data_IF_747772748720
#
_entry.id   IF_747772748720
#
_cell.length_a   1.000
_cell.length_b   1.000
_cell.length_c   1.000
_cell.angle_alpha   90.00
_cell.angle_beta   90.00
_cell.angle_gamma   90.00
#
_symmetry.space_group_name_H-M   'P 1'
#
loop_
_entity.id
_entity.type
_entity.pdbx_description
1 polymer ?
#
# COMPACT_ATOMS: atom_id res chain seq x y z
N UNK A 1 -26.50 0.90 -20.23
CA UNK A 1 -25.64 1.47 -19.34
C UNK A 1 -25.71 2.20 -18.57
N UNK A 2 -25.62 2.28 -17.34
CA UNK A 2 -26.46 2.99 -16.03
C UNK A 2 -24.67 2.92 -15.03
N UNK A 3 -24.72 4.57 -15.99
CA UNK A 3 -23.10 5.13 -15.06
C UNK A 3 -23.67 5.01 -13.86
N UNK A 4 -21.98 4.32 -13.19
CA UNK A 4 -21.66 4.43 -11.72
C UNK A 4 -22.43 5.85 -11.04
N UNK A 5 -23.66 5.63 -10.26
CA UNK A 5 -24.42 6.42 -9.53
C UNK A 5 -24.13 6.30 -8.07
N UNK A 6 -23.16 7.21 -8.07
CA UNK A 6 -22.65 7.15 -6.32
C UNK A 6 -23.56 7.53 -5.36
N UNK A 7 -25.19 7.61 -5.58
CA UNK A 7 -26.01 7.82 -4.24
C UNK A 7 -27.47 7.23 -4.73
N UNK A 8 -28.03 6.82 -3.86
CA UNK A 8 -29.58 7.36 -3.57
C UNK A 8 -29.25 7.95 -2.19
N UNK A 9 -28.63 7.17 -1.15
CA UNK A 9 -28.64 7.26 0.65
C UNK A 9 -27.38 7.11 1.06
N UNK A 10 -25.99 7.60 0.88
CA UNK A 10 -25.11 7.80 1.77
C UNK A 10 -25.12 9.22 2.39
N UNK A 11 -25.17 9.11 3.39
CA UNK A 11 -24.94 10.08 4.17
C UNK A 11 -23.98 10.77 3.94
N UNK A 12 -24.74 11.89 3.06
CA UNK A 12 -22.98 12.70 2.58
C UNK A 12 -22.12 13.83 3.32
N UNK A 13 -22.75 13.99 4.39
CA UNK A 13 -22.16 15.02 5.19
C UNK A 13 -21.57 14.57 6.80
N UNK A 14 -21.13 13.05 7.00
CA UNK A 14 -20.22 12.89 8.06
C UNK A 14 -19.31 11.69 7.22
N UNK A 15 -18.96 11.31 6.67
CA UNK A 15 -17.99 10.40 5.92
C UNK A 15 -17.34 10.51 5.02
N UNK A 16 -15.71 10.30 4.99
CA UNK A 16 -14.92 10.57 3.87
C UNK A 16 -15.27 8.71 3.70
N UNK A 17 -15.21 8.62 2.06
CA UNK A 17 -15.34 7.41 0.99
C UNK A 17 -14.10 6.86 0.37
N UNK A 18 -13.37 5.64 1.21
CA UNK A 18 -12.34 5.43 0.40
C UNK A 18 -12.92 3.55 -0.41
N UNK A 19 -12.55 4.02 -1.97
CA UNK A 19 -12.80 2.56 -2.50
C UNK A 19 -11.77 1.89 -3.09
N UNK A 20 -11.17 1.04 -2.81
CA UNK A 20 -10.52 0.18 -3.42
C UNK A 20 -10.70 -0.98 -4.29
N UNK A 21 -10.10 -0.98 -5.29
CA UNK A 21 -10.14 -2.11 -6.16
C UNK A 21 -8.55 -2.53 -6.64
N UNK A 22 -8.27 -3.42 -6.19
CA UNK A 22 -6.86 -4.29 -6.40
C UNK A 22 -6.85 -4.47 -8.12
N UNK A 23 -5.68 -4.52 -8.34
CA UNK A 23 -5.68 -5.56 -9.79
C UNK A 23 -6.06 -6.35 -9.56
N UNK A 24 -6.56 -7.71 -10.57
CA UNK A 24 -6.81 -8.80 -11.01
C UNK A 24 -6.51 -9.62 -12.00
N UNK A 25 -7.00 -10.80 -12.52
CA UNK A 25 -7.27 -11.29 -13.89
C UNK A 25 -7.59 -10.63 -14.80
N UNK A 26 -8.65 -10.01 -14.48
CA UNK A 26 -9.35 -9.27 -16.00
C UNK A 26 -9.33 -7.91 -15.93
N UNK A 27 -8.65 -6.96 -14.51
CA UNK A 27 -8.48 -5.63 -14.59
C UNK A 27 -6.77 -5.33 -13.91
N UNK A 28 -5.97 -5.24 -15.33
CA UNK A 28 -4.55 -4.96 -14.85
C UNK A 28 -4.09 -3.64 -14.77
N UNK A 29 -5.29 -2.84 -14.35
CA UNK A 29 -5.10 -1.45 -13.69
C UNK A 29 -5.62 -1.44 -11.71
N UNK A 30 -5.29 -1.92 -11.48
CA UNK A 30 -5.24 -0.82 -9.74
C UNK A 30 -6.07 0.44 -9.25
N UNK A 31 -7.41 0.36 -8.60
CA UNK A 31 -7.77 2.13 -8.81
C UNK A 31 -7.95 2.41 -7.13
N UNK A 32 -8.11 3.15 -6.92
CA UNK A 32 -8.82 3.75 -5.97
C UNK A 32 -9.49 5.61 -6.01
N UNK A 33 -10.74 5.36 -5.04
CA UNK A 33 -11.53 6.77 -5.42
C UNK A 33 -11.64 6.77 -3.88
N UNK A 34 -11.14 8.36 -3.72
CA UNK A 34 -11.36 8.86 -2.34
C UNK A 34 -12.49 10.00 -2.41
N UNK A 35 -13.32 10.21 -1.81
CA UNK A 35 -14.22 11.53 -1.12
C UNK A 35 -13.80 11.43 -0.14
N UNK A 36 -13.72 13.22 0.66
CA UNK A 36 -13.64 13.77 1.63
C UNK A 36 -15.03 14.23 2.20
N UNK A 37 -15.01 13.95 3.47
CA UNK A 37 -16.03 14.80 4.05
C UNK A 37 -16.62 16.09 3.81
N UNK A 38 -17.95 16.23 3.38
CA UNK A 38 -17.98 18.00 2.85
C UNK A 38 -17.47 18.13 1.55
N UNK A 39 -17.13 17.16 0.96
CA UNK A 39 -16.84 17.49 -0.64
C UNK A 39 -17.65 16.36 -1.59
N UNK A 40 -18.47 16.91 -2.36
CA UNK A 40 -19.12 16.58 -3.40
C UNK A 40 -18.22 15.89 -4.59
N UNK A 41 -16.95 15.82 -4.91
CA UNK A 41 -16.35 15.20 -5.84
C UNK A 41 -14.98 14.36 -5.37
N UNK A 42 -15.20 13.33 -6.15
CA UNK A 42 -14.24 11.97 -6.32
C UNK A 42 -13.16 12.07 -6.58
N UNK A 43 -11.64 12.29 -6.10
CA UNK A 43 -10.76 11.93 -6.71
C UNK A 43 -10.16 10.30 -7.01
N UNK A 44 -9.94 9.85 -7.87
CA UNK A 44 -9.54 8.83 -9.10
C UNK A 44 -8.12 8.62 -9.12
N UNK A 45 -7.13 7.48 -8.35
CA UNK A 45 -5.99 7.40 -8.50
C UNK A 45 -6.04 5.65 -9.29
N UNK A 46 -5.36 5.89 -10.50
CA UNK A 46 -4.81 4.73 -11.27
C UNK A 46 -3.14 4.38 -10.92
N UNK A 47 -3.08 2.80 -10.54
CA UNK A 47 -1.88 2.37 -10.02
C UNK A 47 -1.49 1.49 -10.93
N UNK A 48 -0.02 1.50 -11.76
CA UNK A 48 0.20 0.36 -12.79
C UNK A 48 0.73 -0.61 -11.98
N UNK A 49 0.75 -1.32 -12.04
CA UNK A 49 1.67 -2.79 -10.92
C UNK A 49 3.03 -2.56 -11.67
N UNK A 50 3.69 -2.46 -12.88
CA UNK A 50 4.89 -2.23 -13.11
C UNK A 50 6.00 -2.39 -12.47
N UNK A 51 5.82 -1.84 -11.43
CA UNK A 51 7.31 -1.30 -10.48
C UNK A 51 8.00 -2.38 -9.20
N UNK A 52 7.19 -2.92 -8.47
CA UNK A 52 7.35 -4.14 -7.36
C UNK A 52 6.39 -5.02 -7.18
N UNK A 53 7.33 -6.16 -7.83
CA UNK A 53 6.78 -7.71 -7.50
C UNK A 53 7.27 -8.11 -6.28
N UNK A 54 6.60 -8.46 -5.24
CA UNK A 54 6.64 -9.17 -4.30
C UNK A 54 7.08 -10.51 -4.34
N UNK A 55 8.05 -10.90 -4.10
CA UNK A 55 8.34 -12.25 -4.27
C UNK A 55 7.35 -13.47 -4.06
N UNK A 56 7.44 -14.43 -4.90
CA UNK A 56 6.28 -15.54 -4.66
C UNK A 56 6.44 -16.45 -3.36
N UNK A 57 6.09 -16.16 -2.33
CA UNK A 57 6.03 -16.47 -0.77
C UNK A 57 4.88 -16.38 0.27
N UNK A 58 4.04 -16.59 -0.33
CA UNK A 58 2.76 -16.68 0.93
C UNK A 58 2.03 -17.81 0.20
N UNK A 59 1.52 -18.95 1.52
CA UNK A 59 0.76 -20.34 1.14
C UNK A 59 -0.62 -19.65 0.43
N UNK A 60 -1.30 -18.59 1.25
CA UNK A 60 -2.32 -17.68 0.83
C UNK A 60 -2.50 -17.26 -0.64
N UNK A 61 -1.24 -17.67 -1.22
CA UNK A 61 -1.31 -16.92 -2.59
C UNK A 61 -1.63 -17.67 -3.83
N UNK A 62 -2.26 -18.84 -3.87
CA UNK A 62 -2.58 -19.98 -5.13
C UNK A 62 -3.67 -19.45 -5.84
N UNK A 63 -3.17 -18.52 -6.89
CA UNK A 63 -4.29 -18.12 -7.98
C UNK A 63 -4.46 -16.59 -7.98
N UNK A 64 -3.46 -15.95 -7.42
CA UNK A 64 -3.51 -14.39 -7.62
C UNK A 64 -2.13 -14.02 -8.30
N UNK A 65 -2.18 -13.36 -9.10
CA UNK A 65 -1.56 -12.71 -10.16
C UNK A 65 -0.29 -11.73 -9.56
N UNK A 66 0.65 -12.26 -9.53
CA UNK A 66 1.65 -11.29 -9.67
C UNK A 66 1.64 -9.93 -9.06
N UNK A 67 0.40 -9.11 -9.62
CA UNK A 67 0.81 -7.82 -9.73
C UNK A 67 -0.67 -7.33 -9.17
N UNK A 68 -1.46 -8.37 -8.60
CA UNK A 68 -2.12 -8.23 -7.41
C UNK A 68 -1.78 -8.33 -5.92
N UNK A 69 -1.16 -8.54 -5.70
CA UNK A 69 -0.30 -9.11 -3.99
C UNK A 69 -1.09 -8.23 -3.03
N UNK A 70 -1.04 -8.55 -1.74
CA UNK A 70 -1.61 -8.42 -0.56
C UNK A 70 -0.53 -6.80 0.01
N UNK A 71 1.12 -6.98 -0.34
CA UNK A 71 1.65 -5.47 -0.32
C UNK A 71 1.17 -4.29 -1.41
N UNK A 72 0.56 -4.83 -2.72
CA UNK A 72 0.06 -3.72 -3.75
C UNK A 72 -1.31 -3.35 -2.93
N UNK A 73 -2.36 -4.03 -2.58
CA UNK A 73 -3.44 -3.23 -2.25
C UNK A 73 -3.28 -3.04 -0.91
N UNK A 74 -2.09 -3.19 0.22
CA UNK A 74 -2.04 -2.67 1.15
C UNK A 74 -1.41 -1.03 0.75
N UNK A 75 -0.29 -0.76 0.09
CA UNK A 75 0.17 0.08 -0.56
C UNK A 75 -1.37 1.35 -1.14
N UNK A 76 -1.78 0.53 -1.93
CA UNK A 76 -3.07 1.49 -2.46
C UNK A 76 -4.07 2.24 -1.53
N UNK A 77 -4.50 1.22 -0.20
CA UNK A 77 -4.97 1.50 1.13
C UNK A 77 -4.09 2.65 1.63
N UNK A 78 -2.76 2.55 1.57
CA UNK A 78 -2.05 3.52 2.66
C UNK A 78 -2.44 5.02 1.56
N UNK A 79 -2.20 4.65 0.33
CA UNK A 79 -2.12 6.46 -0.54
C UNK A 79 -3.31 6.92 -0.48
N UNK A 80 -4.94 6.16 -0.35
CA UNK A 80 -5.85 6.00 -0.07
C UNK A 80 -5.84 7.18 1.02
N UNK A 81 -5.98 6.31 2.12
CA UNK A 81 -5.94 6.86 3.20
C UNK A 81 -4.91 8.57 3.93
N UNK A 82 -3.92 7.98 3.04
CA UNK A 82 -2.97 9.34 3.62
C UNK A 82 -3.92 11.00 2.87
N UNK A 83 -4.67 10.70 2.07
CA UNK A 83 -5.25 11.99 1.72
C UNK A 83 -6.12 11.98 2.18
N UNK A 84 -6.99 11.15 2.47
CA UNK A 84 -7.99 11.27 4.01
C UNK A 84 -8.03 12.73 4.73
N UNK A 85 -9.13 13.78 4.53
CA UNK A 85 -8.98 14.63 5.28
C UNK A 85 -9.95 14.47 6.69
N UNK A 86 -9.63 14.81 7.75
CA UNK A 86 -10.35 14.32 8.92
C UNK A 86 -10.85 15.76 9.86
N UNK A 87 -12.19 16.09 9.65
CA UNK A 87 -12.78 17.65 9.70
C UNK A 87 -14.02 17.43 10.74
N UNK A 88 -13.85 17.34 12.23
CA UNK A 88 -14.73 17.79 13.18
C UNK A 88 -15.31 15.70 13.39
N UNK A 89 -15.85 15.28 13.86
CA UNK A 89 -16.04 14.11 14.30
C UNK A 89 -16.72 13.10 12.98
N UNK A 90 -16.01 13.18 11.95
CA UNK A 90 -16.38 12.37 10.70
C UNK A 90 -15.64 11.11 10.51
N UNK A 91 -16.59 10.29 9.90
CA UNK A 91 -15.66 8.56 10.04
C UNK A 91 -15.27 8.54 8.64
N UNK A 92 -14.26 7.89 8.32
CA UNK A 92 -13.85 7.02 7.56
C UNK A 92 -14.29 6.05 7.17
N UNK A 93 -14.91 5.55 5.77
CA UNK A 93 -15.63 4.20 5.54
C UNK A 93 -14.62 3.79 3.83
N UNK A 94 -14.49 2.67 4.77
CA UNK A 94 -13.21 2.16 3.49
C UNK A 94 -13.82 1.17 2.63
N UNK A 95 -14.67 0.81 1.59
CA UNK A 95 -14.40 -0.44 0.79
C UNK A 95 -13.74 -1.01 0.15
N UNK A 96 -13.68 -1.78 0.48
CA UNK A 96 -12.62 -3.13 -0.50
C UNK A 96 -12.69 -4.72 -0.16
N UNK A 97 -12.00 -5.25 -0.84
CA UNK A 97 -12.10 -6.84 -0.88
C UNK A 97 -11.56 -7.09 0.17
N UNK A 98 -12.49 -7.41 1.23
CA UNK A 98 -12.24 -7.74 2.75
C UNK A 98 -11.04 -8.91 3.00
N UNK A 99 -11.69 -9.87 1.87
CA UNK A 99 -10.16 -10.82 1.84
C UNK A 99 -8.73 -10.76 2.02
N UNK A 100 -8.68 -9.87 0.83
CA UNK A 100 -7.66 -9.29 0.27
C UNK A 100 -6.80 -8.48 0.61
N UNK A 101 -7.54 -7.72 1.35
CA UNK A 101 -6.77 -6.86 2.13
C UNK A 101 -6.50 -7.48 4.07
N UNK A 102 -7.06 -8.05 4.61
CA UNK A 102 -7.42 -9.51 5.46
C UNK A 102 -7.65 -8.15 6.36
N UNK A 103 -9.26 -7.42 6.57
CA UNK A 103 -9.15 -7.23 6.78
C UNK A 103 -9.24 -7.23 8.11
N UNK A 104 -9.99 -8.65 8.73
CA UNK A 104 -10.13 -8.56 10.10
C UNK A 104 -8.28 -8.72 10.87
N UNK A 105 -7.80 -9.81 9.95
CA UNK A 105 -6.89 -10.37 10.47
C UNK A 105 -5.95 -9.36 11.00
N UNK A 106 -5.14 -8.19 10.05
CA UNK A 106 -5.40 -7.02 10.09
C UNK A 106 -5.26 -5.78 10.40
N UNK A 107 -6.05 -5.19 9.61
CA UNK A 107 -6.47 -4.35 9.53
C UNK A 107 -7.07 -3.46 10.64
N UNK A 108 -8.19 -4.33 10.98
CA UNK A 108 -8.99 -4.25 12.75
C UNK A 108 -7.92 -4.10 13.80
N UNK A 109 -7.22 -5.22 13.58
CA UNK A 109 -5.96 -5.54 15.19
C UNK A 109 -4.95 -4.05 15.42
N UNK A 110 -4.69 -3.86 13.98
CA UNK A 110 -4.24 -2.12 13.85
C UNK A 110 -5.22 -0.98 14.62
N UNK A 111 -6.22 -1.24 14.11
CA UNK A 111 -7.28 0.43 14.63
C UNK A 111 -7.52 -0.38 15.93
N UNK A 112 -7.87 -1.59 16.81
CA UNK A 112 -7.71 -1.75 17.80
C UNK A 112 -6.28 -1.50 18.74
N UNK A 113 -5.33 -1.01 18.13
CA UNK A 113 -4.16 -1.42 18.46
C UNK A 113 -3.62 -2.48 19.54
N UNK A 114 -4.36 -3.83 19.11
CA UNK A 114 -3.78 -4.82 19.88
C UNK A 114 -3.18 -6.27 18.92
N UNK A 115 -1.98 -5.68 18.54
CA UNK A 115 -1.36 -6.28 17.79
C UNK A 115 -0.04 -6.45 17.80
N UNK A 116 1.29 -7.09 17.40
CA UNK A 116 2.63 -6.98 16.95
C UNK A 116 2.55 -7.20 15.56
N UNK A 117 3.13 -5.87 15.00
CA UNK A 117 3.50 -5.43 13.72
C UNK A 117 4.80 -6.54 13.21
N UNK A 118 5.51 -7.47 14.09
CA UNK A 118 6.16 -8.19 14.09
C UNK A 118 5.53 -9.81 13.48
N UNK A 119 4.93 -10.19 14.14
CA UNK A 119 3.99 -11.18 13.99
C UNK A 119 2.70 -10.76 12.61
N UNK A 120 1.99 -9.51 12.37
CA UNK A 120 1.13 -9.42 11.32
C UNK A 120 2.41 -9.43 9.86
N UNK A 121 3.74 -9.04 10.10
CA UNK A 121 5.01 -9.21 8.69
C UNK A 121 4.93 -10.68 8.86
N UNK A 122 5.04 -11.77 9.64
CA UNK A 122 5.09 -13.05 9.34
C UNK A 122 4.18 -13.73 8.86
N UNK A 123 2.85 -13.36 9.11
CA UNK A 123 1.55 -13.56 8.46
C UNK A 123 1.59 -13.14 6.95
N UNK A 124 2.01 -12.21 6.27
CA UNK A 124 1.91 -11.93 5.17
C UNK A 124 3.07 -12.18 4.16
N UNK A 125 4.09 -11.67 4.57
CA UNK A 125 5.64 -11.47 4.06
C UNK A 125 6.10 -10.51 4.63
N UNK A 126 7.52 -10.82 4.57
CA UNK A 126 8.64 -10.11 5.23
C UNK A 126 8.81 -9.28 4.52
N UNK A 127 8.71 -9.24 3.15
CA UNK A 127 9.00 -7.36 1.96
C UNK A 127 7.66 -6.91 2.48
N UNK A 128 6.81 -6.86 2.40
CA UNK A 128 5.60 -6.17 2.87
C UNK A 128 5.72 -5.51 4.15
N UNK A 129 6.34 -5.52 4.81
CA UNK A 129 6.62 -4.72 6.30
C UNK A 129 6.74 -3.66 6.31
N UNK A 130 7.43 -2.95 5.58
CA UNK A 130 7.67 -1.47 5.37
C UNK A 130 6.00 -1.11 5.06
N UNK A 131 5.26 -1.77 3.85
CA UNK A 131 3.89 -1.50 3.48
C UNK A 131 2.56 -1.31 4.78
N UNK A 132 2.85 -2.75 5.97
CA UNK A 132 2.50 -2.37 6.54
C UNK A 132 2.30 -1.54 7.47
N UNK A 133 3.57 -1.44 7.96
CA UNK A 133 3.62 0.04 8.98
C UNK A 133 3.59 0.96 8.02
N UNK A 134 3.04 1.60 7.04
CA UNK A 134 2.72 2.40 6.49
C UNK A 134 1.39 2.84 6.87
N UNK A 135 0.18 1.49 6.47
CA UNK A 135 -0.88 1.90 6.43
C UNK A 135 -1.29 1.88 8.08
N UNK A 136 -0.40 1.51 8.86
CA UNK A 136 -0.86 1.00 10.09
C UNK A 136 -0.39 3.11 10.68
N UNK A 137 0.64 3.81 10.38
CA UNK A 137 0.88 4.88 10.70
C UNK A 137 -0.40 5.41 10.09
N UNK A 138 -0.69 5.24 9.29
CA UNK A 138 -2.24 6.06 8.78
C UNK A 138 -3.30 5.82 9.21
N UNK A 139 -3.70 4.73 9.61
CA UNK A 139 -5.00 4.02 10.29
C UNK A 139 -4.61 4.53 11.76
N UNK A 140 -3.83 5.15 12.07
CA UNK A 140 -3.70 5.63 13.88
C UNK A 140 -3.44 6.95 13.74
N UNK A 141 -2.93 7.42 12.86
CA UNK A 141 -3.21 9.00 12.15
C UNK A 141 -4.38 9.29 12.61
N UNK A 142 -5.48 8.56 11.90
CA UNK A 142 -7.10 9.06 11.46
C UNK A 142 -7.36 8.77 13.14
N UNK A 143 -6.97 7.96 13.47
CA UNK A 143 -7.75 7.44 15.22
C UNK A 143 -7.33 8.94 16.27
N UNK A 144 -6.40 9.18 16.08
CA UNK A 144 -5.64 10.14 16.75
C UNK A 144 -6.55 11.48 16.36
N UNK A 145 -6.89 11.95 15.22
CA UNK A 145 -7.79 13.04 15.21
C UNK A 145 -9.18 12.82 15.45
N UNK A 146 -9.53 11.68 16.22
CA UNK A 146 -10.91 11.46 16.21
C UNK A 146 -11.90 10.80 15.32
N UNK A 147 -11.64 10.50 14.12
CA UNK A 147 -11.94 9.77 13.33
C UNK A 147 -12.35 8.04 13.58
N UNK A 148 -13.39 7.88 13.46
CA UNK A 148 -13.77 5.98 13.15
C UNK A 148 -13.28 5.81 12.34
N UNK A 149 -12.59 4.54 11.98
CA UNK A 149 -12.25 3.75 10.35
C UNK A 149 -13.36 2.89 10.20
N UNK A 150 -14.02 2.16 9.35
CA UNK A 150 -14.71 1.46 9.11
C UNK A 150 -14.48 0.81 8.00
N UNK A 151 -14.69 -0.87 7.77
CA UNK A 151 -14.69 -1.18 6.58
C UNK A 151 -15.65 -2.06 5.99
N UNK A 152 -15.91 -1.97 5.02
CA UNK A 152 -16.66 -2.20 3.91
C UNK A 152 -16.81 -3.66 2.79
N UNK A 153 -17.33 -4.49 2.96
CA UNK A 153 -17.08 -5.21 1.72
C UNK A 153 -17.26 -4.27 0.57
N UNK A 154 -16.70 -4.14 -0.82
CA UNK A 154 -16.75 -3.86 -2.09
C UNK A 154 -17.96 -4.79 -2.51
N UNK A 155 -18.74 -4.34 -2.83
CA UNK A 155 -19.74 -5.36 -4.02
C UNK A 155 -19.39 -6.04 -5.56
N UNK A 156 -19.15 -6.74 -6.17
CA UNK A 156 -18.81 -7.09 -7.32
C UNK A 156 -19.65 -5.99 -8.13
N UNK A 157 -20.39 -5.47 -8.59
CA UNK A 157 -21.15 -4.69 -8.85
C UNK A 157 -20.18 -3.10 -8.97
N UNK A 158 -20.25 -2.49 -7.61
CA UNK A 158 -19.45 -1.74 -7.55
C UNK A 158 -17.86 -1.68 -7.66
N UNK A 159 -17.13 -3.15 -7.72
CA UNK A 159 -15.80 -3.20 -8.18
C UNK A 159 -15.92 -3.41 -9.69
N UNK A 160 -16.60 -3.58 -10.54
CA UNK A 160 -16.96 -3.57 -11.93
C UNK A 160 -17.06 -2.27 -12.38
N UNK A 161 -17.78 -1.65 -11.98
CA UNK A 161 -18.07 -0.23 -11.59
C UNK A 161 -16.98 0.83 -12.03
N UNK A 162 -16.34 0.45 -10.65
CA UNK A 162 -14.58 0.81 -10.07
C UNK A 162 -13.92 0.83 -11.15
N UNK A 163 -13.84 -0.48 -11.81
CA UNK A 163 -12.22 -0.98 -12.55
C UNK A 163 -13.11 -0.35 -14.18
N UNK A 164 -14.28 -0.19 -14.45
CA UNK A 164 -14.66 0.84 -15.51
C UNK A 164 -14.51 2.37 -15.59
N UNK A 165 -14.42 3.01 -13.99
CA UNK A 165 -14.59 3.99 -14.00
C UNK A 165 -13.74 4.99 -14.46
N UNK A 166 -14.35 5.45 -15.89
CA UNK A 166 -13.49 6.84 -16.89
C UNK A 166 -13.72 8.28 -16.86
N UNK A 167 -14.88 8.40 -15.98
CA UNK A 167 -15.28 9.65 -16.26
C UNK A 167 -14.48 10.71 -14.82
N UNK A 168 -13.96 10.40 -14.11
CA UNK A 168 -12.41 10.88 -13.36
C UNK A 168 -11.62 10.57 -14.25
N UNK A 169 -10.44 11.61 -14.95
CA UNK A 169 -8.93 11.51 -15.26
C UNK A 169 -8.18 11.18 -13.85
N UNK A 170 -7.86 9.41 -13.90
CA UNK A 170 -6.72 9.66 -12.65
C UNK A 170 -5.81 10.91 -12.22
N UNK A 171 -5.88 11.34 -11.20
CA UNK A 171 -4.62 12.35 -11.12
C UNK A 171 -3.15 11.41 -10.58
N UNK A 172 -1.93 12.24 -11.00
CA UNK A 172 -0.61 11.43 -10.58
C UNK A 172 -0.73 11.18 -8.90
N UNK A 173 -0.19 9.48 -8.46
CA UNK A 173 0.03 8.66 -7.80
C UNK A 173 1.50 9.66 -7.22
N UNK A 174 1.42 10.63 -6.72
CA UNK A 174 3.37 10.63 -5.96
C UNK A 174 3.70 9.29 -5.54
N UNK A 175 4.83 8.81 -5.55
CA UNK A 175 5.84 7.64 -5.06
C UNK A 175 5.85 7.50 -3.86
N UNK A 176 5.20 6.50 -3.18
CA UNK A 176 5.17 6.23 -1.74
C UNK A 176 6.66 6.13 -1.20
N UNK A 177 6.63 6.83 0.10
CA UNK A 177 7.70 7.07 0.70
C UNK A 177 7.85 5.60 1.53
N UNK A 178 8.32 4.72 1.39
CA UNK A 178 8.81 3.60 2.26
C UNK A 178 10.06 3.43 2.58
N UNK A 179 10.51 4.06 2.66
CA UNK A 179 12.15 4.31 3.34
C UNK A 179 11.78 4.31 4.76
N UNK A 180 12.78 3.39 5.34
CA UNK A 180 13.12 2.80 6.49
C UNK A 180 12.78 3.89 7.47
N UNK A 181 13.72 5.32 6.85
CA UNK A 181 13.76 6.41 7.56
C UNK A 181 12.49 7.22 8.00
N UNK A 182 11.72 7.43 6.91
CA UNK A 182 10.44 8.24 6.72
C UNK A 182 9.92 7.44 7.54
N UNK A 183 9.23 6.02 7.69
CA UNK A 183 8.38 5.23 7.83
C UNK A 183 8.48 5.32 9.66
N UNK A 184 10.41 5.72 10.27
CA UNK A 184 10.61 6.13 11.56
C UNK A 184 10.44 7.33 11.97
N UNK A 185 10.41 8.18 11.51
CA UNK A 185 9.94 9.96 11.93
C UNK A 185 8.24 9.20 11.97
N UNK A 186 7.48 9.16 11.00
CA UNK A 186 6.16 8.93 11.06
C UNK A 186 5.58 7.91 12.83
N UNK A 187 6.37 7.26 12.67
CA UNK A 187 6.35 6.25 13.78
C UNK A 187 6.45 7.09 15.20
N UNK A 188 7.63 7.61 15.11
CA UNK A 188 8.08 8.51 16.42
C UNK A 188 6.73 9.84 16.57
N UNK A 189 6.36 10.04 15.77
CA UNK A 189 5.74 11.74 15.63
C UNK A 189 4.51 10.64 16.52
N UNK A 190 3.87 9.73 16.05
CA UNK A 190 2.73 9.75 16.60
C UNK A 190 2.85 8.77 17.78
N UNK A 191 3.87 8.34 18.18
CA UNK A 191 4.47 7.86 19.92
C UNK A 191 4.13 9.57 20.52
N UNK A 192 5.04 10.55 20.15
CA UNK A 192 4.60 11.93 20.52
C UNK A 192 3.21 12.16 20.66
N UNK A 193 2.22 11.83 19.58
CA UNK A 193 1.12 12.29 19.73
C UNK A 193 0.48 11.86 20.63
N UNK A 194 0.87 10.41 20.84
CA UNK A 194 -0.19 9.73 21.22
C UNK A 194 0.21 9.49 23.15
N UNK A 195 1.55 9.93 23.63
CA UNK A 195 1.90 10.63 24.98
C UNK A 195 1.17 11.45 25.25
N UNK A 196 0.97 12.60 24.21
CA UNK A 196 0.18 13.74 24.89
C UNK A 196 -1.11 14.03 24.80
N UNK A 197 -1.77 12.81 24.80
CA UNK A 197 -3.30 12.32 24.54
C UNK A 197 -3.33 11.43 25.98
N UNK A 198 -4.53 11.29 26.08
CA UNK A 198 -4.76 10.49 27.61
C UNK A 198 -5.69 8.96 26.58
N UNK A 199 -6.85 9.32 25.44
CA UNK A 199 -7.43 8.05 25.31
C UNK A 199 -6.60 7.12 24.05
N UNK A 200 -5.52 6.96 23.93
CA UNK A 200 -4.49 6.32 22.30
C UNK A 200 -3.85 5.61 23.04
N UNK A 201 -3.42 5.40 24.46
CA UNK A 201 -2.72 4.62 25.18
C UNK A 201 -2.15 3.01 24.53
N UNK A 202 -3.24 3.04 23.81
CA UNK A 202 -2.95 1.51 22.80
C UNK A 202 -2.15 1.27 22.30
N UNK A 203 -1.86 2.67 21.23
CA UNK A 203 -0.97 2.36 20.15
C UNK A 203 0.30 2.26 20.75
N UNK A 204 0.69 2.18 21.78
CA UNK A 204 2.16 2.34 22.22
C UNK A 204 2.80 1.02 21.80
N UNK A 205 2.36 0.55 22.65
CA UNK A 205 2.94 -0.93 21.82
C UNK A 205 3.28 -1.14 20.77
N UNK A 206 2.56 -1.13 19.53
CA UNK A 206 2.03 -1.21 18.23
C UNK A 206 3.41 -0.38 17.59
N UNK A 207 2.96 1.17 18.09
CA UNK A 207 3.86 2.18 17.60
C UNK A 207 5.93 1.73 17.84
N UNK A 208 6.20 1.11 19.77
CA UNK A 208 7.55 0.98 19.66
C UNK A 208 7.97 -0.32 18.54
N UNK A 209 7.32 -1.10 18.55
CA UNK A 209 7.46 -2.31 17.88
C UNK A 209 7.75 -1.93 16.57
N UNK A 210 6.96 -1.41 16.15
CA UNK A 210 7.65 -0.24 14.31
C UNK A 210 8.56 0.23 13.98
N UNK A 211 9.16 0.78 15.58
CA UNK A 211 10.11 1.70 15.59
C UNK A 211 11.54 0.84 15.32
N UNK A 212 11.19 -0.50 16.10
CA UNK A 212 12.12 -1.23 16.66
C UNK A 212 12.52 -2.01 14.87
N UNK A 213 11.32 -2.14 14.51
CA UNK A 213 10.82 -3.33 12.79
C UNK A 213 11.95 -1.63 11.94
N UNK A 214 11.52 -0.42 11.99
CA UNK A 214 11.85 0.20 10.96
C UNK A 214 13.56 0.52 11.42
N UNK A 215 14.26 0.25 12.45
CA UNK A 215 15.57 0.75 12.85
C UNK A 215 16.54 -0.89 12.38
N UNK A 216 15.91 -2.14 12.60
CA UNK A 216 16.45 -3.61 12.01
C UNK A 216 16.50 -3.21 10.41
N UNK A 217 14.72 -2.47 9.52
CA UNK A 217 15.07 -2.40 8.60
C UNK A 217 16.04 -1.61 7.74
N UNK A 218 16.28 -0.29 8.75
CA UNK A 218 17.83 0.68 8.11
C UNK A 218 19.13 -0.33 8.22
N UNK A 219 19.12 -0.79 9.22
CA UNK A 219 20.93 -1.58 9.23
C UNK A 219 20.71 -2.59 8.36
N UNK A 220 19.57 -3.53 7.65
CA UNK A 220 19.60 -4.37 6.62
C UNK A 220 19.66 -3.04 5.39
N UNK A 221 19.37 -2.54 5.22
CA UNK A 221 19.27 -1.87 3.98
C UNK A 221 20.90 -1.00 4.06
N UNK A 222 21.73 -0.49 4.87
CA UNK A 222 22.93 -0.24 5.25
C UNK A 222 23.71 -1.44 4.62
N UNK A 223 23.10 -2.57 5.60
CA UNK A 223 24.48 -3.74 5.89
C UNK A 223 24.68 -4.44 3.95
N UNK A 224 23.87 -4.09 2.95
CA UNK A 224 24.09 -4.50 1.69
C UNK A 224 25.09 -3.49 1.01
N UNK A 225 26.29 -4.37 0.84
CA UNK A 225 27.59 -3.74 0.31
C UNK A 225 27.41 -3.72 -1.16
N UNK A 226 27.41 -2.41 -1.80
CA UNK A 226 26.97 -2.46 -2.99
C UNK A 226 27.81 -2.89 -4.17
N UNK A 227 27.73 -3.96 -4.69
CA UNK A 227 28.50 -3.96 -5.75
C UNK A 227 29.00 -3.28 -6.46
N UNK A 228 30.07 -2.30 -6.25
CA UNK A 228 30.72 -1.62 -7.22
C UNK A 228 31.39 -2.59 -8.49
N UNK A 229 30.82 -2.68 -9.70
CA UNK A 229 31.33 -2.83 -11.04
C UNK A 229 32.32 -1.71 -11.08
N UNK A 230 33.64 -1.98 -10.72
CA UNK A 230 34.56 -1.32 -11.24
C UNK A 230 34.63 -1.39 -12.50
N UNK A 231 34.61 -0.74 -13.27
CA UNK A 231 34.84 -1.01 -14.93
C UNK A 231 35.96 -1.20 -14.98
N UNK A 232 36.30 -2.47 -15.09
CA UNK A 232 37.66 -3.25 -15.75
C UNK A 232 37.50 -2.51 -17.45
N UNK A 233 38.23 -1.55 -17.68
CA UNK A 233 38.42 -1.17 -19.21
C UNK A 233 39.70 -2.05 -19.47
N UNK A 234 39.22 -2.72 -21.10
CA UNK A 234 39.96 -3.18 -21.90
C UNK A 234 41.12 -4.16 -21.59
N UNK A 235 40.34 -5.69 -21.89
CA UNK A 235 41.25 -6.77 -22.15
C UNK A 235 41.66 -6.79 -23.51
N UNK A 236 42.35 -6.44 -23.95
CA UNK A 236 43.18 -6.89 -25.38
C UNK A 236 42.62 -7.69 -25.75
N UNK A 237 41.47 -8.31 -26.68
CA UNK A 237 41.39 -9.39 -27.36
C UNK A 237 42.08 -9.21 -28.81
N UNK A 238 43.21 -9.75 -29.09
CA UNK A 238 43.39 -10.28 -30.93
C UNK A 238 42.48 -10.77 -31.68
N UNK A 239 42.20 -10.69 -32.57
CA UNK A 239 40.91 -11.42 -33.65
C UNK A 239 41.93 -12.92 -34.14
N UNK A 240 41.42 -14.08 -33.90
CA UNK A 240 41.69 -15.06 -34.66
C UNK A 240 41.58 -14.96 -35.93
N UNK A 241 41.99 -14.99 -36.81
CA UNK A 241 42.03 -15.38 -38.68
C UNK A 241 41.71 -16.67 -38.72
N UNK A 242 40.25 -16.72 -38.97
CA UNK A 242 39.42 -17.77 -40.03
C UNK A 242 39.78 -18.45 -41.06
N UNK A 243 41.51 -18.57 -41.57
CA UNK A 243 41.09 -19.19 -43.02
C UNK A 243 40.21 -20.12 -43.40
N UNK A 244 39.60 -19.85 -44.14
CA UNK A 244 38.75 -20.76 -45.37
C UNK A 244 39.74 -21.09 -46.16
N UNK A 245 40.05 -22.35 -46.38
CA UNK A 245 40.88 -23.36 -47.56
C UNK A 245 39.31 -23.14 -48.28
N UNK A 246 38.87 -22.41 -49.81
CA UNK A 246 38.10 -23.06 -51.19
C UNK A 246 38.58 -24.10 -51.45
N UNK A 247 37.93 -24.93 -52.15
CA UNK A 247 38.77 -26.13 -52.99
C UNK A 247 37.95 -25.39 -53.99
N UNK A 248 38.16 -25.19 -54.96
CA UNK A 248 38.02 -25.57 -56.23
C UNK A 248 38.75 -26.29 -57.52
N UNK A 249 38.37 -27.05 -57.92
CA UNK A 249 38.43 -27.74 -59.32
C UNK A 249 39.55 -28.87 -59.34
#
# INVERSE_FOLDING_TARGET
>A
MDAFNPNPEMDMTRYSYVFVAPADRRNIIARTLTRNAFEGEYTQRDCSPKVNRCPKSSVHLRGVPAYAQPCQALWQLGDALARVRVVSDNGVIVHCDQERCFTEEVLDRIIRGNCDIKELARFYCPAATPSLCWVACKLIDIQLQGATVQFEPITPDQQESLANFCNVPPKNTRAYDLRPASLLKDALSLITKVESGDTHHRYLKLLKTMVEVCVEMEKEAGARPGKKRSSNSDGVRQPKSKVRRVESS
#
